data_IF_319051846297
#
_entry.id   IF_319051846297
#
_cell.length_a   1.000
_cell.length_b   1.000
_cell.length_c   1.000
_cell.angle_alpha   90.00
_cell.angle_beta   90.00
_cell.angle_gamma   90.00
#
_symmetry.space_group_name_H-M   'P 1'
#
loop_
_entity.id
_entity.type
_entity.pdbx_description
1 polymer ?
#
# COMPACT_ATOMS: atom_id res chain seq x y z
N UNK A 1 -8.85 -6.72 6.81
CA UNK A 1 -8.51 -5.33 6.48
C UNK A 1 -9.54 -4.55 6.14
N UNK A 2 -10.28 -3.57 7.14
CA UNK A 2 -10.80 -3.22 6.89
C UNK A 2 -11.36 -1.38 7.01
N UNK A 3 -9.97 -1.09 7.05
CA UNK A 3 -9.27 0.85 7.05
C UNK A 3 -9.01 0.91 8.64
N UNK A 4 -8.29 2.08 8.54
CA UNK A 4 -7.61 2.68 9.96
C UNK A 4 -6.35 1.34 10.55
N UNK A 5 -5.96 0.58 9.94
CA UNK A 5 -4.61 -0.53 10.60
C UNK A 5 -3.93 0.50 10.20
N UNK A 6 -2.62 0.03 11.62
CA UNK A 6 -1.38 0.98 11.46
C UNK A 6 0.02 0.60 10.65
N UNK A 7 0.43 1.34 9.59
CA UNK A 7 1.45 0.79 8.69
C UNK A 7 2.55 1.14 9.37
N UNK A 8 3.52 -0.29 9.52
CA UNK A 8 4.74 -0.01 9.96
C UNK A 8 5.59 -0.32 9.18
N UNK A 9 6.70 0.43 9.23
CA UNK A 9 8.54 0.76 8.62
C UNK A 9 9.38 -0.05 9.59
N UNK A 10 9.83 -1.10 9.65
CA UNK A 10 10.90 -1.82 10.59
C UNK A 10 10.12 -1.32 11.83
N UNK A 11 9.24 -1.65 11.96
CA UNK A 11 8.49 -1.71 13.41
C UNK A 11 8.14 -0.84 13.69
N UNK A 12 8.18 0.58 13.43
CA UNK A 12 7.66 1.48 13.54
C UNK A 12 6.74 2.30 12.74
N UNK A 13 5.25 2.66 13.20
CA UNK A 13 4.31 3.52 12.82
C UNK A 13 4.29 4.49 12.12
N UNK A 14 4.46 4.46 10.47
CA UNK A 14 5.05 5.72 9.87
C UNK A 14 3.42 5.64 8.82
N UNK A 15 2.20 5.50 9.50
CA UNK A 15 0.67 5.37 8.84
C UNK A 15 -0.53 4.95 9.32
N UNK A 16 -1.30 4.95 7.79
CA UNK A 16 -2.56 4.57 7.87
C UNK A 16 -3.38 3.70 6.84
N UNK A 17 -3.87 2.97 7.06
CA UNK A 17 -4.12 2.53 5.64
C UNK A 17 -5.74 2.89 5.34
N UNK A 18 -6.04 4.06 4.63
CA UNK A 18 -7.13 4.01 4.19
C UNK A 18 -8.28 3.65 3.42
N UNK A 19 -8.27 2.86 2.98
CA UNK A 19 -8.90 1.83 2.24
C UNK A 19 -8.14 0.03 1.67
N UNK A 20 -9.01 -0.42 2.81
CA UNK A 20 -8.54 -2.14 2.06
C UNK A 20 -9.54 -2.72 1.11
N UNK A 21 -9.34 -3.80 0.64
CA UNK A 21 -10.29 -4.93 0.17
C UNK A 21 -9.06 -6.34 -0.21
N UNK A 22 -10.09 -7.61 -0.93
CA UNK A 22 -9.65 -8.41 -1.76
C UNK A 22 -9.23 -8.36 -3.08
N UNK A 23 -8.31 -8.18 -3.49
CA UNK A 23 -7.97 -8.24 -4.59
C UNK A 23 -7.76 -9.58 -5.68
N UNK A 24 -9.13 -9.98 -5.84
CA UNK A 24 -9.37 -11.09 -6.54
C UNK A 24 -8.49 -11.54 -7.83
N UNK A 25 -8.07 -10.59 -8.54
CA UNK A 25 -7.36 -10.88 -9.73
C UNK A 25 -5.88 -10.87 -9.59
N UNK A 26 -5.20 -10.69 -8.24
CA UNK A 26 -4.20 -10.62 -7.64
C UNK A 26 -3.97 -11.67 -6.48
N UNK A 27 -5.12 -12.24 -6.42
CA UNK A 27 -4.90 -13.13 -4.80
C UNK A 27 -4.64 -12.87 -3.52
N UNK A 28 -4.88 -11.45 -3.35
CA UNK A 28 -4.33 -11.26 -2.39
C UNK A 28 -5.27 -9.91 -1.47
N UNK A 29 -4.97 -9.90 -0.64
CA UNK A 29 -5.04 -8.53 -0.04
C UNK A 29 -4.18 -6.95 -0.24
N UNK A 30 -5.29 -6.02 -0.53
CA UNK A 30 -4.89 -4.99 -1.23
C UNK A 30 -5.15 -3.64 -0.49
N UNK A 31 -4.16 -2.67 0.34
CA UNK A 31 -4.62 -1.81 0.69
C UNK A 31 -4.18 -0.35 -0.10
N UNK A 32 -4.46 0.89 0.25
CA UNK A 32 -4.49 2.22 0.07
C UNK A 32 -4.27 2.61 1.21
N UNK A 33 -2.81 2.99 1.64
CA UNK A 33 -2.02 3.64 2.49
C UNK A 33 -1.38 4.91 2.63
N UNK A 34 -1.88 6.06 3.58
CA UNK A 34 -0.94 7.46 3.53
C UNK A 34 -0.22 6.84 4.55
N UNK A 35 1.38 7.50 4.05
CA UNK A 35 2.35 7.48 4.89
C UNK A 35 3.15 8.49 5.08
N UNK A 36 3.93 8.77 6.22
CA UNK A 36 4.22 9.84 6.51
C UNK A 36 5.95 9.64 7.08
N UNK A 37 7.04 9.84 6.75
CA UNK A 37 8.23 9.59 7.30
C UNK A 37 8.91 11.20 7.77
N UNK A 38 9.92 11.23 8.20
CA UNK A 38 10.52 12.17 8.37
C UNK A 38 12.22 12.71 7.70
N UNK A 39 12.10 11.11 6.61
CA UNK A 39 12.96 10.93 5.82
C UNK A 39 12.48 11.51 4.53
N UNK A 40 12.71 11.41 3.40
CA UNK A 40 12.51 11.48 2.08
C UNK A 40 11.54 10.41 1.19
N UNK A 41 10.70 10.49 1.31
CA UNK A 41 9.57 9.44 0.34
C UNK A 41 10.27 9.02 -0.82
N UNK A 42 11.68 8.38 -1.43
CA UNK A 42 11.71 8.02 -2.93
C UNK A 42 11.18 6.04 -3.48
N UNK A 43 11.71 6.26 -4.55
CA UNK A 43 11.64 5.18 -5.12
C UNK A 43 12.32 4.03 -4.05
N UNK A 44 13.36 4.06 -3.60
CA UNK A 44 14.36 3.47 -2.84
C UNK A 44 13.55 3.18 -1.34
N UNK A 45 13.02 4.24 -0.74
CA UNK A 45 12.14 4.00 0.13
C UNK A 45 10.93 2.92 -0.13
N UNK A 46 10.53 3.36 -0.93
CA UNK A 46 9.21 2.00 -1.45
C UNK A 46 9.39 0.98 -2.12
N UNK A 47 10.51 0.74 -2.49
CA UNK A 47 11.48 -0.73 -3.17
C UNK A 47 11.92 -1.44 -1.57
N UNK A 48 11.80 -0.44 -0.47
CA UNK A 48 12.36 -1.65 0.73
C UNK A 48 11.82 -2.37 1.21
N UNK A 49 11.42 -3.20 1.23
CA UNK A 49 10.42 -4.58 1.08
C UNK A 49 9.91 -4.55 2.94
N UNK A 50 10.54 -3.41 3.99
CA UNK A 50 10.14 -3.76 5.32
C UNK A 50 9.25 -3.20 5.74
N UNK A 51 7.80 -3.11 4.91
CA UNK A 51 6.48 -2.29 4.88
C UNK A 51 5.77 -3.82 6.12
N UNK A 52 4.68 -2.86 7.26
CA UNK A 52 3.82 -4.25 7.81
C UNK A 52 2.86 -4.03 7.97
N UNK A 53 1.47 -4.28 8.10
CA UNK A 53 0.52 -3.61 8.07
C UNK A 53 -0.14 -4.61 9.71
N UNK A 54 -0.38 -3.53 10.58
CA UNK A 54 -0.97 -4.08 12.14
C UNK A 54 -2.01 -3.92 11.94
N UNK A 55 -2.43 -5.38 11.75
CA UNK A 55 -4.13 -5.48 11.66
C UNK A 55 -4.48 -6.61 13.52
N UNK A 56 -4.91 -5.68 14.77
CA UNK A 56 -5.42 -6.47 15.69
C UNK A 56 -4.17 -6.75 16.12
N UNK A 57 -2.97 -6.01 16.17
CA UNK A 57 -1.83 -6.35 17.03
C UNK A 57 -0.96 -7.89 15.99
N UNK A 58 -1.72 -7.96 15.04
CA UNK A 58 -1.04 -8.97 13.85
C UNK A 58 -0.35 -8.15 12.83
N UNK A 59 1.40 -8.08 12.74
CA UNK A 59 1.96 -7.18 11.58
C UNK A 59 1.66 -8.38 10.29
N UNK A 60 1.16 -8.10 9.80
CA UNK A 60 1.29 -9.03 8.41
C UNK A 60 2.16 -8.41 7.20
N UNK A 61 2.99 -8.81 7.03
CA UNK A 61 4.19 -8.34 5.74
C UNK A 61 3.55 -7.93 4.21
N UNK A 62 3.74 -6.74 3.92
CA UNK A 62 3.25 -5.78 3.03
C UNK A 62 4.23 -5.26 1.72
N UNK A 63 3.61 -5.77 0.70
CA UNK A 63 5.22 -5.54 -0.34
C UNK A 63 4.47 -3.76 -1.11
N UNK A 64 4.64 -2.63 -0.85
CA UNK A 64 4.87 -1.67 -1.34
C UNK A 64 5.09 -1.49 -2.92
N UNK A 65 4.04 -1.15 -3.51
CA UNK A 65 4.16 -0.83 -5.13
C UNK A 65 4.07 0.71 -5.46
N UNK A 66 4.95 1.27 -6.50
CA UNK A 66 5.33 2.54 -7.03
C UNK A 66 4.35 2.92 -8.32
N UNK A 67 3.74 1.42 -8.76
CA UNK A 67 2.16 1.66 -10.10
C UNK A 67 1.88 -0.04 -9.26
N UNK A 68 0.50 0.17 -10.24
CA UNK A 68 -0.59 -0.76 -9.85
C UNK A 68 0.21 -2.02 -10.03
N UNK A 69 -0.26 -3.04 -9.40
CA UNK A 69 -0.01 -4.67 -9.59
C UNK A 69 -0.85 -4.81 -10.57
N UNK A 70 -2.12 -4.15 -10.67
CA UNK A 70 -2.85 -4.92 -11.62
C UNK A 70 -2.70 -3.92 -13.02
N UNK A 71 -2.46 -4.50 -14.35
CA UNK A 71 -1.95 -4.02 -15.57
C UNK A 71 -1.72 -2.69 -15.48
N UNK A 72 0.45 -2.94 -14.94
CA UNK A 72 0.93 -1.63 -14.57
C UNK A 72 1.00 -0.86 -16.30
N UNK A 73 0.58 -1.18 -17.18
CA UNK A 73 0.59 -0.61 -18.93
C UNK A 73 -0.62 -0.23 -18.70
N UNK A 74 -1.68 -0.35 -18.05
CA UNK A 74 -3.11 0.49 -18.28
C UNK A 74 -3.27 -0.06 -19.61
N UNK A 75 -3.17 -1.35 -20.44
CA UNK A 75 -3.10 -1.84 -21.62
C UNK A 75 -4.67 -2.22 -21.77
N UNK A 76 -5.62 -1.83 -20.50
CA UNK A 76 -7.04 -2.18 -20.75
C UNK A 76 -7.82 -1.41 -20.13
N UNK A 77 -7.40 -0.27 -19.89
CA UNK A 77 -7.90 1.11 -19.33
C UNK A 77 -7.56 2.12 -19.92
N UNK A 78 -7.80 2.40 -20.89
CA UNK A 78 -7.94 3.71 -21.55
C UNK A 78 -8.96 4.76 -21.28
N UNK A 79 -8.74 5.75 -19.65
CA UNK A 79 -10.09 6.14 -19.72
C UNK A 79 -9.31 7.72 -19.11
N UNK A 80 -9.65 8.88 -19.20
CA UNK A 80 -9.57 10.64 -19.27
C UNK A 80 -9.25 10.03 -17.92
N UNK A 81 -8.70 10.85 -16.83
CA UNK A 81 -8.76 11.17 -14.97
C UNK A 81 -10.25 12.29 -15.19
N UNK A 82 -10.56 12.02 -13.86
CA UNK A 82 -11.05 12.98 -12.81
C UNK A 82 -10.87 12.65 -11.44
N UNK A 83 -9.71 13.31 -10.79
CA UNK A 83 -9.35 12.70 -9.65
C UNK A 83 -10.21 13.92 -8.82
N UNK A 84 -10.64 13.52 -7.70
CA UNK A 84 -11.26 14.42 -6.08
C UNK A 84 -10.87 13.91 -5.33
#
# INVERSE_FOLDING_TARGET
>A
MWGGEAVLHDGVEIGEVRSAGYAHTLGGAVALCNVHAEVKIDKAFVENQNFEIDTAGLGSAANAYLRTPYDPTASRARLSFIYC
#
